data_IF_779424805469
#
_entry.id   IF_779424805469
#
_cell.length_a   1.000
_cell.length_b   1.000
_cell.length_c   1.000
_cell.angle_alpha   90.00
_cell.angle_beta   90.00
_cell.angle_gamma   90.00
#
_symmetry.space_group_name_H-M   'P 1'
#
loop_
_entity.id
_entity.type
_entity.pdbx_description
1 polymer ?
#
# COMPACT_ATOMS: atom_id res chain seq x y z
N UNK A 1 6.24 4.11 -10.96
CA UNK A 1 4.55 3.90 -10.67
C UNK A 1 3.72 2.99 -10.51
N UNK A 2 2.86 2.37 -9.87
CA UNK A 2 2.14 1.42 -10.36
C UNK A 2 2.79 0.18 -10.27
N UNK A 3 3.60 -0.21 -9.38
CA UNK A 3 4.43 -1.37 -9.71
C UNK A 3 5.70 -1.78 -10.41
N UNK A 4 5.81 -0.24 -11.42
CA UNK A 4 6.61 -0.16 -12.59
C UNK A 4 7.77 -0.19 -11.96
N UNK A 5 9.22 -0.44 -12.44
CA UNK A 5 10.16 -0.21 -11.07
C UNK A 5 10.37 1.03 -12.23
N UNK A 6 11.53 2.35 -11.56
CA UNK A 6 12.38 3.18 -12.61
C UNK A 6 13.57 2.08 -12.77
N UNK A 7 14.81 2.91 -13.25
CA UNK A 7 15.82 2.17 -13.69
C UNK A 7 17.04 2.34 -12.33
N UNK A 8 16.36 1.76 -11.47
CA UNK A 8 16.68 2.01 -10.06
C UNK A 8 18.44 1.31 -9.65
N UNK A 9 18.51 0.02 -10.59
CA UNK A 9 20.02 -0.25 -10.60
C UNK A 9 20.84 1.09 -10.81
N UNK A 10 20.66 1.74 -12.09
CA UNK A 10 21.61 3.09 -12.60
C UNK A 10 21.58 4.21 -11.43
N UNK A 11 20.61 4.32 -10.41
CA UNK A 11 20.35 5.39 -9.92
C UNK A 11 21.09 4.68 -8.46
N UNK A 12 21.23 3.57 -7.89
CA UNK A 12 21.86 3.10 -6.99
C UNK A 12 23.38 3.23 -6.99
N UNK A 13 23.80 2.58 -8.33
CA UNK A 13 25.31 3.12 -8.64
C UNK A 13 25.91 4.29 -9.03
N UNK A 14 25.12 5.46 -9.06
CA UNK A 14 25.52 6.67 -8.91
C UNK A 14 25.14 6.84 -7.85
N UNK A 15 24.38 6.39 -6.99
CA UNK A 15 24.35 6.79 -5.25
C UNK A 15 25.38 6.33 -4.85
N UNK A 16 25.94 5.27 -5.13
CA UNK A 16 27.33 4.68 -4.43
C UNK A 16 28.10 5.20 -5.11
N UNK A 17 28.32 5.89 -6.39
CA UNK A 17 29.47 6.29 -6.64
C UNK A 17 29.83 8.15 -6.42
N UNK A 18 28.52 8.05 -6.01
CA UNK A 18 29.06 9.54 -4.94
C UNK A 18 28.40 9.55 -3.86
N UNK A 19 28.58 8.53 -3.24
CA UNK A 19 28.50 8.21 -1.58
C UNK A 19 27.26 8.90 -0.76
N UNK A 20 26.41 8.73 -1.71
CA UNK A 20 24.95 9.66 -1.14
C UNK A 20 23.74 8.33 -1.09
N UNK A 21 23.49 8.40 -0.02
CA UNK A 21 22.69 7.69 0.80
C UNK A 21 20.84 7.73 -0.23
N UNK A 22 20.92 6.13 -0.26
CA UNK A 22 19.70 6.22 -1.21
C UNK A 22 18.54 5.55 -0.32
N UNK A 23 17.25 6.01 -0.58
CA UNK A 23 16.18 5.51 0.03
C UNK A 23 15.23 5.62 -1.21
N UNK A 24 14.79 3.87 -1.31
CA UNK A 24 14.09 3.66 -2.03
C UNK A 24 12.30 3.83 -1.59
N UNK A 25 11.72 4.50 -2.51
CA UNK A 25 10.22 4.65 -2.13
C UNK A 25 9.12 3.65 -3.25
N UNK A 26 8.87 1.75 -2.35
CA UNK A 26 8.66 1.49 -2.80
C UNK A 26 6.92 0.90 -2.47
N UNK A 27 6.37 1.79 -2.29
CA UNK A 27 4.75 1.60 -2.03
C UNK A 27 3.74 1.05 -2.66
N UNK A 28 4.21 1.28 -3.95
CA UNK A 28 3.20 0.40 -4.97
C UNK A 28 4.09 -0.63 -5.69
N UNK A 29 5.24 -0.91 -5.11
CA UNK A 29 6.03 -2.07 -5.91
C UNK A 29 6.57 -3.45 -5.21
N UNK A 30 5.81 -3.77 -3.81
CA UNK A 30 6.10 -4.91 -3.18
C UNK A 30 6.01 -6.33 -4.08
N UNK A 31 6.47 -6.59 -3.94
CA UNK A 31 7.17 -8.46 -5.15
C UNK A 31 7.99 -7.61 -6.77
N UNK A 32 7.41 -6.48 -7.13
CA UNK A 32 8.24 -6.37 -8.15
C UNK A 32 9.67 -6.35 -8.50
N UNK A 33 10.31 -6.96 -9.63
CA UNK A 33 11.59 -7.16 -9.65
C UNK A 33 12.34 -6.31 -11.33
N UNK A 34 13.42 -5.65 -10.97
CA UNK A 34 14.29 -5.42 -11.73
C UNK A 34 15.64 -6.25 -12.00
N UNK A 35 16.04 -6.69 -13.18
CA UNK A 35 16.71 -7.73 -14.09
C UNK A 35 16.94 -8.64 -12.78
N UNK A 36 16.11 -9.42 -12.01
CA UNK A 36 15.49 -10.48 -11.68
C UNK A 36 15.74 -9.65 -9.98
N UNK A 37 16.54 -8.76 -9.39
CA UNK A 37 16.60 -8.36 -8.00
C UNK A 37 15.29 -7.94 -7.63
N UNK A 38 14.61 -8.08 -6.21
CA UNK A 38 13.70 -7.40 -5.66
C UNK A 38 13.95 -5.92 -5.52
N UNK A 39 12.78 -5.02 -5.97
CA UNK A 39 13.11 -3.65 -5.64
C UNK A 39 12.64 -3.43 -4.13
N UNK A 40 13.23 -2.38 -3.44
CA UNK A 40 13.61 -2.12 -2.71
C UNK A 40 14.48 -2.51 -1.51
N UNK A 41 15.46 -3.10 -2.64
CA UNK A 41 16.78 -4.13 -1.90
C UNK A 41 17.93 -2.99 -2.68
N UNK A 42 17.50 -2.26 -3.41
CA UNK A 42 18.90 -1.55 -4.02
C UNK A 42 19.52 -0.49 -3.48
N UNK A 43 18.65 0.59 -2.90
CA UNK A 43 19.05 1.20 -1.83
C UNK A 43 19.72 0.64 -0.52
N UNK A 44 20.25 1.84 0.18
CA UNK A 44 20.67 1.89 1.55
C UNK A 44 19.43 1.17 2.77
N UNK A 45 17.99 1.79 2.40
CA UNK A 45 16.52 1.41 2.87
C UNK A 45 15.61 1.56 1.83
N UNK A 46 14.43 1.07 2.15
CA UNK A 46 13.00 0.93 1.26
C UNK A 46 12.47 1.19 2.37
N UNK A 47 10.70 2.08 1.83
CA UNK A 47 9.77 2.15 2.50
C UNK A 47 8.95 1.56 1.92
N UNK A 48 7.90 0.64 2.36
CA UNK A 48 6.68 0.04 1.61
C UNK A 48 5.30 0.87 2.48
N UNK A 49 4.71 1.12 2.19
CA UNK A 49 2.80 1.43 2.02
C UNK A 49 2.13 -0.02 2.30
N UNK A 50 1.23 -0.01 3.11
CA UNK A 50 0.30 -1.08 3.45
C UNK A 50 -1.54 -1.07 3.60
N UNK A 51 -1.11 0.49 3.35
CA UNK A 51 -2.44 1.03 3.10
C UNK A 51 -3.56 0.39 2.38
N UNK A 52 -5.01 0.42 2.24
CA UNK A 52 -5.82 -0.34 1.38
C UNK A 52 -6.01 -0.28 -0.16
N UNK A 53 -5.32 0.32 -0.49
CA UNK A 53 -5.41 0.56 -1.91
C UNK A 53 -3.85 -0.59 -2.45
N UNK A 54 -3.08 -1.14 -1.45
CA UNK A 54 -1.64 -1.55 -1.48
C UNK A 54 -1.49 -3.47 -1.73
N UNK A 55 -0.57 -3.84 -2.26
CA UNK A 55 -0.46 -5.24 -2.25
C UNK A 55 -0.54 -6.01 -1.42
N UNK A 56 0.21 -5.73 -0.34
CA UNK A 56 -0.01 -5.85 0.77
C UNK A 56 -1.44 -4.96 1.67
N UNK A 57 -2.04 -5.38 2.50
CA UNK A 57 -3.12 -4.64 3.02
C UNK A 57 -3.57 -4.84 4.36
N UNK A 58 -3.11 -3.58 4.71
CA UNK A 58 -3.69 -3.84 6.37
C UNK A 58 -4.72 -2.72 6.71
N UNK A 59 -4.69 -1.85 5.67
CA UNK A 59 -5.69 -0.92 5.74
C UNK A 59 -5.07 0.80 5.91
N UNK A 60 -4.09 0.35 6.91
CA UNK A 60 -3.36 1.52 7.79
C UNK A 60 -1.75 1.16 7.35
N UNK A 61 -0.58 1.46 7.82
CA UNK A 61 1.03 0.99 8.09
C UNK A 61 1.61 1.37 7.22
N UNK A 62 2.96 1.00 7.57
CA UNK A 62 3.66 0.87 6.52
C UNK A 62 5.08 -0.13 6.82
N UNK A 63 6.53 -0.71 6.10
CA UNK A 63 7.06 -1.17 6.72
C UNK A 63 8.30 -0.09 5.97
N UNK A 64 9.28 -0.72 6.67
CA UNK A 64 11.10 -0.38 6.34
C UNK A 64 11.57 -2.08 6.32
N UNK A 65 12.16 -1.56 5.41
CA UNK A 65 13.38 -3.16 4.83
C UNK A 65 14.69 -2.09 5.14
N UNK A 66 16.23 -2.46 5.52
CA UNK A 66 17.23 -2.20 5.36
C UNK A 66 18.41 -3.55 5.71
N UNK A 67 19.34 -3.52 5.17
CA UNK A 67 19.95 -4.73 5.61
C UNK A 67 21.30 -3.94 6.65
N UNK A 68 21.52 -2.71 6.79
CA UNK A 68 22.13 -1.45 7.69
C UNK A 68 21.40 -2.01 9.12
N UNK A 69 21.96 -2.89 9.99
CA UNK A 69 21.79 -3.26 11.42
C UNK A 69 21.68 -2.09 12.15
N UNK A 70 22.69 -0.85 12.16
CA UNK A 70 22.46 0.36 12.23
C UNK A 70 20.77 1.69 12.13
N UNK A 71 20.89 1.36 11.02
CA UNK A 71 19.52 1.63 10.39
C UNK A 71 18.34 1.30 10.97
N UNK A 72 17.90 -0.20 11.13
CA UNK A 72 16.88 -0.96 11.67
C UNK A 72 17.53 -0.55 13.40
N UNK A 73 18.47 -0.71 13.69
CA UNK A 73 18.13 -0.19 15.46
C UNK A 73 17.67 1.01 15.80
N UNK A 74 17.93 2.35 14.80
CA UNK A 74 17.48 3.46 14.49
C UNK A 74 15.94 3.48 14.40
N UNK A 75 15.61 2.85 13.52
CA UNK A 75 13.91 2.72 13.20
C UNK A 75 13.38 1.99 14.59
N UNK A 76 13.73 1.03 15.13
CA UNK A 76 13.13 0.28 16.01
C UNK A 76 13.26 1.22 17.80
N UNK A 77 14.22 2.04 17.59
CA UNK A 77 14.03 3.19 18.92
C UNK A 77 13.11 4.04 18.65
N UNK A 78 12.74 4.57 17.06
CA UNK A 78 11.72 5.55 16.98
C UNK A 78 10.49 5.14 17.17
N UNK A 79 10.37 3.56 16.68
CA UNK A 79 8.88 3.25 16.91
C UNK A 79 8.70 2.60 18.24
N UNK A 80 9.58 2.48 19.19
CA UNK A 80 9.42 2.05 20.47
C UNK A 80 8.61 3.00 21.28
N UNK A 81 9.93 4.57 20.95
CA UNK A 81 9.08 5.65 21.39
C UNK A 81 7.93 6.41 20.86
N UNK A 82 7.72 5.94 19.52
CA UNK A 82 6.25 6.51 19.05
C UNK A 82 4.86 6.20 19.91
N UNK A 83 3.98 6.97 19.58
CA UNK A 83 2.39 7.08 20.19
C UNK A 83 1.59 5.76 19.90
N UNK A 84 0.94 5.44 21.01
CA UNK A 84 -0.08 4.37 20.37
C UNK A 84 -1.16 4.85 19.71
N UNK A 85 -1.66 4.35 18.91
CA UNK A 85 -2.98 4.56 18.15
C UNK A 85 -4.78 4.78 19.53
N UNK A 86 -4.88 5.48 19.64
CA UNK A 86 -5.91 5.49 20.96
C UNK A 86 -7.23 4.47 20.43
N UNK A 87 -8.06 3.89 21.49
CA UNK A 87 -8.59 2.42 21.40
C UNK A 87 -9.81 2.80 20.40
N UNK A 88 -10.37 3.69 20.77
CA UNK A 88 -11.59 4.70 20.16
C UNK A 88 -11.27 4.69 18.89
N UNK A 89 -9.61 5.36 18.47
CA UNK A 89 -9.54 5.10 16.93
C UNK A 89 -9.16 3.83 16.10
N UNK A 90 -8.52 2.55 16.92
CA UNK A 90 -8.34 1.19 16.74
C UNK A 90 -9.83 0.48 16.31
N UNK A 91 -10.84 0.84 16.76
CA UNK A 91 -11.99 0.41 16.89
C UNK A 91 -12.92 1.09 15.76
N UNK A 92 -12.58 2.27 15.14
CA UNK A 92 -13.29 3.01 13.95
C UNK A 92 -12.71 2.01 12.98
N UNK A 93 -11.38 1.56 13.13
CA UNK A 93 -11.26 0.92 11.73
C UNK A 93 -11.02 -0.34 11.61
N UNK A 94 -10.99 -1.07 13.02
CA UNK A 94 -12.03 -2.11 12.98
C UNK A 94 -12.99 -2.31 12.34
N UNK A 95 -13.51 -1.49 12.92
CA UNK A 95 -15.15 -1.83 12.11
C UNK A 95 -15.04 -1.65 11.19
N UNK A 96 -14.14 -0.58 10.54
CA UNK A 96 -14.32 -0.32 8.62
C UNK A 96 -14.25 -1.85 8.01
N UNK A 97 -12.69 -2.21 8.78
CA UNK A 97 -12.25 -3.33 7.95
C UNK A 97 -13.58 -4.67 7.56
N UNK A 98 -13.84 -4.83 9.17
CA UNK A 98 -15.35 -6.22 8.77
C UNK A 98 -16.36 -5.35 7.76
N UNK A 99 -16.95 -4.20 7.93
CA UNK A 99 -17.71 -3.18 7.15
C UNK A 99 -17.19 -4.10 5.52
N UNK A 100 -15.81 -3.52 5.56
CA UNK A 100 -15.35 -3.57 3.98
C UNK A 100 -15.88 -4.99 3.60
N UNK A 101 -14.64 -5.92 4.24
CA UNK A 101 -14.72 -7.22 3.68
C UNK A 101 -15.82 -8.24 3.73
N UNK A 102 -16.87 -7.70 4.63
CA UNK A 102 -18.25 -8.21 4.22
C UNK A 102 -19.14 -7.91 3.26
N UNK A 103 -18.59 -6.80 2.51
CA UNK A 103 -19.54 -5.71 1.89
C UNK A 103 -19.09 -5.28 0.60
N UNK A 104 -17.87 -5.55 0.17
CA UNK A 104 -16.72 -5.49 -0.67
C UNK A 104 -17.03 -6.57 -1.50
N UNK A 105 -17.71 -6.57 -2.66
CA UNK A 105 -17.87 -7.10 -3.24
C UNK A 105 -19.00 -6.62 -4.66
N UNK A 106 -18.68 -7.30 -5.71
CA UNK A 106 -19.60 -6.91 -7.25
C UNK A 106 -20.99 -6.57 -6.78
N UNK A 107 -21.63 -7.79 -6.03
CA UNK A 107 -23.24 -7.34 -5.55
C UNK A 107 -23.88 -6.72 -4.87
N UNK A 108 -22.52 -5.78 -3.93
CA UNK A 108 -23.21 -5.19 -2.80
C UNK A 108 -22.23 -3.68 -3.06
N UNK A 109 -21.48 -3.74 -3.93
CA UNK A 109 -20.76 -2.62 -4.48
C UNK A 109 -21.72 -1.24 -4.51
N UNK A 110 -22.74 -1.19 -5.19
CA UNK A 110 -23.69 -0.30 -5.38
C UNK A 110 -24.31 0.21 -3.87
N UNK A 111 -24.67 -0.99 -3.52
CA UNK A 111 -25.40 -0.32 -1.76
C UNK A 111 -24.12 0.16 -0.80
N UNK A 112 -23.26 -0.21 -0.97
CA UNK A 112 -21.70 0.27 -0.24
C UNK A 112 -21.98 1.52 -0.41
N UNK A 113 -22.20 2.38 -1.99
CA UNK A 113 -21.82 3.66 -2.14
C UNK A 113 -22.74 4.17 -1.99
N UNK A 114 -23.99 3.86 -2.09
CA UNK A 114 -25.09 4.58 -1.45
C UNK A 114 -25.15 4.50 0.33
N UNK A 115 -24.67 3.63 1.12
CA UNK A 115 -24.30 4.03 2.46
C UNK A 115 -23.23 4.96 2.81
N UNK A 116 -22.03 4.81 1.74
CA UNK A 116 -21.08 6.05 1.87
C UNK A 116 -22.18 7.60 1.78
N UNK A 117 -22.79 7.56 0.42
CA UNK A 117 -23.40 8.67 0.55
C UNK A 117 -24.24 8.82 1.58
N UNK A 118 -24.95 7.69 2.23
CA UNK A 118 -26.49 8.28 3.16
C UNK A 118 -25.07 8.85 4.10
N UNK A 119 -24.00 8.11 4.92
CA UNK A 119 -23.33 8.53 5.53
C UNK A 119 -22.37 9.86 6.08
N UNK A 120 -22.35 10.61 4.43
CA UNK A 120 -20.98 11.63 3.71
C UNK A 120 -23.16 12.51 4.25
N UNK A 121 -23.96 12.41 3.94
CA UNK A 121 -25.00 13.69 4.57
C UNK A 121 -25.11 13.43 5.44
N UNK A 122 -25.56 12.92 6.35
CA UNK A 122 -25.33 12.77 7.90
C UNK A 122 -24.18 13.63 8.70
N UNK A 123 -23.45 13.23 8.25
CA UNK A 123 -22.34 13.87 8.50
C UNK A 123 -22.00 15.07 8.00
N UNK A 124 -22.99 15.85 7.24
CA UNK A 124 -22.18 17.00 6.94
C UNK A 124 -23.56 17.31 8.22
N UNK A 125 -25.04 16.85 8.22
CA UNK A 125 -25.79 17.06 9.20
C UNK A 125 -25.67 17.18 11.08
N UNK A 126 -24.83 16.24 11.26
CA UNK A 126 -24.25 15.89 13.06
C UNK A 126 -23.06 16.73 12.32
N UNK A 127 -22.52 17.25 11.75
CA UNK A 127 -21.30 17.37 12.35
C UNK A 127 -19.88 16.06 12.89
N UNK A 128 -20.62 14.87 12.31
CA UNK A 128 -19.79 13.56 12.89
C UNK A 128 -18.69 12.93 11.66
N UNK A 129 -17.69 12.76 11.66
CA UNK A 129 -16.74 11.82 11.14
C UNK A 129 -17.49 10.98 10.21
N UNK A 130 -17.56 10.74 8.80
CA UNK A 130 -17.84 9.45 8.36
C UNK A 130 -16.85 8.84 8.49
N UNK A 131 -16.92 7.73 9.23
CA UNK A 131 -16.07 6.48 8.72
C UNK A 131 -15.53 5.21 7.71
N UNK A 132 -16.23 6.15 6.67
CA UNK A 132 -16.10 5.58 5.25
C UNK A 132 -15.76 6.51 4.10
N UNK A 133 -15.19 7.62 4.57
CA UNK A 133 -14.24 8.53 3.81
C UNK A 133 -12.89 8.64 3.99
N UNK A 134 -12.15 8.09 2.46
CA UNK A 134 -10.90 8.40 2.85
C UNK A 134 -10.36 10.00 2.70
N UNK A 135 -9.68 9.92 3.86
CA UNK A 135 -9.59 11.04 3.91
C UNK A 135 -7.99 11.87 3.78
N UNK A 136 -7.23 10.64 3.72
CA UNK A 136 -5.79 10.64 3.18
C UNK A 136 -5.99 11.90 2.31
N UNK A 137 -6.71 12.19 1.31
CA UNK A 137 -6.70 13.41 0.16
C UNK A 137 -6.61 14.75 1.25
N UNK A 138 -7.07 14.89 2.02
CA UNK A 138 -7.02 16.62 2.88
C UNK A 138 -6.14 16.51 3.86
N UNK A 139 -5.49 17.91 3.26
CA UNK A 139 -4.28 17.51 4.40
C UNK A 139 -4.20 18.48 5.95
N UNK A 140 -5.90 18.64 5.80
CA UNK A 140 -5.88 18.65 7.59
C UNK A 140 -6.06 18.27 8.53
N UNK A 141 -5.93 16.85 8.25
CA UNK A 141 -6.26 15.49 8.90
C UNK A 141 -4.59 14.83 9.53
N UNK A 142 -4.09 15.47 8.88
CA UNK A 142 -2.35 15.24 9.12
C UNK A 142 -2.08 15.63 10.83
N UNK A 143 -2.73 16.29 11.33
CA UNK A 143 -2.83 16.97 12.90
C UNK A 143 -3.65 16.10 13.66
N UNK A 144 -5.04 14.78 13.14
CA UNK A 144 -5.28 14.13 14.05
C UNK A 144 -4.52 12.80 14.04
N UNK A 145 -3.56 12.59 13.27
CA UNK A 145 -2.77 11.11 13.11
C UNK A 145 -1.71 11.91 14.11
N UNK A 146 -1.59 11.07 15.19
CA UNK A 146 -0.17 11.27 16.11
C UNK A 146 1.29 10.23 15.05
N UNK A 147 1.36 11.33 14.22
CA UNK A 147 2.62 10.63 13.67
C UNK A 147 3.93 10.91 14.43
N UNK A 148 4.93 10.02 14.05
CA UNK A 148 4.58 8.91 14.19
C UNK A 148 4.19 7.99 15.21
N UNK A 149 3.57 7.25 14.71
CA UNK A 149 2.32 5.36 15.52
C UNK A 149 3.18 4.60 15.33
N UNK A 150 2.83 3.67 16.61
CA UNK A 150 2.95 2.63 16.39
C UNK A 150 1.85 2.02 15.62
N UNK A 151 2.09 0.89 14.66
CA UNK A 151 0.60 -0.19 14.41
C UNK A 151 -0.19 -0.36 15.12
N UNK A 152 -1.15 -0.85 15.13
CA UNK A 152 -1.78 -1.53 16.19
C UNK A 152 -1.73 -3.34 15.56
N UNK A 153 -2.05 -3.75 16.93
CA UNK A 153 -1.38 -5.44 16.70
C UNK A 153 -2.64 -5.96 16.14
N UNK A 154 -4.06 -5.90 15.85
CA UNK A 154 -4.28 -6.51 14.78
C UNK A 154 -3.93 -6.15 13.37
N UNK A 155 -3.92 -4.87 13.06
CA UNK A 155 -3.47 -4.50 11.64
C UNK A 155 -1.69 -5.09 11.22
N UNK A 156 -1.07 -5.49 12.18
CA UNK A 156 0.55 -6.41 11.99
C UNK A 156 -0.26 -7.90 11.74
N UNK A 157 -0.93 -8.40 12.74
CA UNK A 157 -1.63 -9.62 12.56
C UNK A 157 -2.45 -10.03 11.11
N UNK A 158 -2.97 -8.93 10.36
CA UNK A 158 -3.45 -8.73 9.19
C UNK A 158 -2.47 -9.15 8.29
N UNK A 159 -1.55 -8.16 8.55
CA UNK A 159 -0.19 -7.82 7.70
C UNK A 159 0.33 -9.49 7.06
N UNK A 160 0.47 -10.35 8.87
CA UNK A 160 1.01 -11.47 8.50
C UNK A 160 0.35 -12.59 7.85
N UNK A 161 -1.21 -12.61 7.89
CA UNK A 161 -1.83 -13.01 6.72
C UNK A 161 -2.12 -12.66 5.70
N UNK A 162 -1.56 -11.49 5.21
CA UNK A 162 -1.74 -10.83 3.78
C UNK A 162 -0.15 -11.53 3.47
N UNK A 163 1.02 -11.59 3.83
CA UNK A 163 2.56 -12.74 3.92
C UNK A 163 2.27 -14.07 3.53
N UNK A 164 1.48 -14.47 4.33
CA UNK A 164 1.52 -15.82 4.45
C UNK A 164 0.45 -16.60 3.26
N UNK A 165 -0.59 -15.19 2.57
CA UNK A 165 -1.02 -15.76 1.04
C UNK A 165 -0.08 -14.92 0.11
N UNK A 166 0.36 -14.25 0.35
CA UNK A 166 1.35 -13.58 -0.74
C UNK A 166 1.53 -14.36 -2.54
N UNK A 167 2.06 -15.35 -2.09
CA UNK A 167 2.25 -16.01 -3.30
C UNK A 167 1.03 -16.49 -4.20
N UNK A 168 -0.43 -16.84 -3.85
CA UNK A 168 -1.62 -16.92 -3.99
C UNK A 168 -1.75 -15.72 -4.77
N UNK A 169 -1.65 -14.42 -4.20
CA UNK A 169 -2.28 -13.24 -4.36
C UNK A 169 -1.44 -12.65 -5.95
N UNK A 170 0.14 -13.09 -5.53
CA UNK A 170 1.08 -12.82 -6.99
C UNK A 170 0.84 -13.88 -8.42
N UNK A 171 0.33 -14.95 -8.18
CA UNK A 171 -0.43 -15.59 -8.88
C UNK A 171 -1.74 -15.23 -9.78
N UNK A 172 -2.31 -14.95 -9.21
CA UNK A 172 -3.85 -14.49 -9.23
C UNK A 172 -3.39 -13.10 -10.10
N UNK A 173 -2.80 -12.34 -9.24
CA UNK A 173 -2.52 -10.57 -10.23
C UNK A 173 -2.15 -11.42 -11.52
N UNK A 174 -1.01 -12.10 -11.79
CA UNK A 174 -0.40 -12.54 -13.02
C UNK A 174 -1.14 -12.92 -13.91
N UNK A 175 -2.19 -14.14 -13.78
CA UNK A 175 -3.40 -14.51 -14.31
C UNK A 175 -4.43 -13.29 -14.62
N UNK A 176 -4.96 -12.23 -14.06
CA UNK A 176 -5.59 -11.44 -14.23
C UNK A 176 -5.02 -10.25 -15.14
N UNK A 177 -3.94 -10.26 -15.14
CA UNK A 177 -2.92 -9.60 -15.81
C UNK A 177 -3.06 -9.83 -17.29
N UNK A 178 -2.71 -11.32 -17.04
CA UNK A 178 -2.56 -11.81 -18.59
C UNK A 178 -3.97 -11.45 -18.96
N UNK A 179 -5.22 -12.11 -18.51
CA UNK A 179 -6.45 -12.31 -19.30
C UNK A 179 -6.62 -10.70 -19.59
N UNK A 180 -6.12 -9.52 -18.70
CA UNK A 180 -6.40 -8.51 -19.28
C UNK A 180 -5.75 -7.82 -20.76
N UNK A 181 -4.12 -8.28 -20.83
CA UNK A 181 -3.72 -8.53 -21.97
C UNK A 181 -4.52 -9.03 -23.17
N UNK A 182 -4.95 -10.50 -23.41
CA UNK A 182 -5.60 -11.12 -23.98
C UNK A 182 -6.34 -10.33 -24.58
N UNK A 183 -7.66 -9.59 -23.63
CA UNK A 183 -8.50 -8.87 -24.08
C UNK A 183 -8.09 -7.69 -25.21
N UNK A 184 -7.41 -7.15 -24.22
CA UNK A 184 -6.71 -5.47 -25.41
C UNK A 184 -5.97 -6.06 -26.45
N UNK A 185 -5.46 -7.26 -26.92
CA UNK A 185 -4.68 -8.07 -27.67
C UNK A 185 -6.36 -8.53 -29.04
N UNK A 186 -7.19 -8.79 -28.20
CA UNK A 186 -8.37 -9.03 -29.14
C UNK A 186 -9.22 -7.88 -29.48
N UNK A 187 -9.18 -6.58 -28.91
CA UNK A 187 -9.87 -5.84 -29.22
C UNK A 187 -8.80 -4.34 -30.32
N UNK A 188 -7.73 -4.66 -30.36
CA UNK A 188 -6.99 -4.14 -31.43
C UNK A 188 -6.43 -2.85 -30.32
N UNK A 189 -6.58 -2.76 -29.36
CA UNK A 189 -6.03 -1.84 -28.51
C UNK A 189 -4.75 -1.66 -27.93
N UNK A 190 -3.65 -2.57 -28.01
CA UNK A 190 -2.81 -2.84 -27.78
C UNK A 190 -1.29 -1.46 -27.41
N UNK A 191 -2.16 -0.25 -28.39
CA UNK A 191 -1.74 0.92 -28.23
C UNK A 191 -1.16 1.45 -27.48
N UNK A 192 -2.24 0.88 -26.38
CA UNK A 192 -2.74 2.52 -25.12
C UNK A 192 -2.09 1.43 -23.85
N UNK A 193 -1.49 0.32 -23.99
CA UNK A 193 -0.36 0.05 -23.00
C UNK A 193 0.93 0.30 -23.04
N UNK A 194 1.05 0.99 -21.85
CA UNK A 194 2.46 1.11 -21.30
C UNK A 194 4.00 -0.28 -21.98
N UNK A 195 4.96 0.46 -22.60
CA UNK A 195 5.93 -0.11 -23.02
C UNK A 195 6.45 -1.67 -22.18
N UNK A 196 6.06 -1.66 -20.84
CA UNK A 196 6.77 -3.04 -20.77
C UNK A 196 5.90 -3.88 -20.20
N UNK A 197 4.63 -3.73 -20.78
CA UNK A 197 3.66 -4.84 -20.83
C UNK A 197 3.68 -5.52 -22.53
N UNK A 198 4.57 -4.51 -23.24
CA UNK A 198 4.53 -5.26 -24.80
C UNK A 198 5.97 -5.71 -24.85
N UNK A 199 6.51 -5.90 -23.90
CA UNK A 199 7.40 -6.68 -23.59
C UNK A 199 7.47 -8.24 -23.33
N UNK A 200 7.21 -9.34 -23.70
CA UNK A 200 6.71 -10.77 -23.06
C UNK A 200 8.28 -10.98 -22.17
N UNK A 201 8.96 -10.76 -21.55
CA UNK A 201 10.07 -11.23 -21.01
C UNK A 201 9.94 -10.62 -19.66
#
# INVERSE_FOLDING_TARGET
SFGIPCKIDVIADLAKGKNIFLIEDSALAVGSTLKGKLVGSFGDASIFSTDHSKPINTFLGGMVYSENTKIIKAIKSIKNNAEEVSVKKQNVEWKRILIERKYYGPSFYGKLQLFNLLGQLRGIFLKEESAFLDKDFYAEIINQYPYPAKMPTFLAALGLIELENWELKVMLRKRYLTSFLDLFDAMGINSVLPTCYKDKD
#
